data_IF_112906217581
#
_entry.id   IF_112906217581
#
_cell.length_a   1.000
_cell.length_b   1.000
_cell.length_c   1.000
_cell.angle_alpha   90.00
_cell.angle_beta   90.00
_cell.angle_gamma   90.00
#
_symmetry.space_group_name_H-M   'P 1'
#
loop_
_entity.id
_entity.type
_entity.pdbx_description
1 polymer ?
#
# COMPACT_ATOMS: atom_id res chain seq x y z
N UNK A 1 -14.56 -0.44 -0.27
CA UNK A 1 -14.70 1.07 -0.70
C UNK A 1 -13.60 1.23 -1.61
N UNK A 2 -14.63 1.58 -2.58
CA UNK A 2 -13.71 2.30 -4.07
C UNK A 2 -13.34 3.45 -3.99
N UNK A 3 -12.15 3.96 -4.52
CA UNK A 3 -11.90 5.33 -4.21
C UNK A 3 -12.79 6.43 -4.92
N UNK A 4 -12.82 7.35 -4.34
CA UNK A 4 -13.94 8.34 -4.50
C UNK A 4 -13.54 8.58 -5.94
N UNK A 5 -14.28 8.67 -6.64
CA UNK A 5 -14.52 9.25 -8.30
C UNK A 5 -14.06 10.82 -8.38
N UNK A 6 -14.48 11.41 -7.14
CA UNK A 6 -14.63 13.04 -7.40
C UNK A 6 -13.01 13.40 -6.94
N UNK A 7 -12.52 12.64 -6.68
CA UNK A 7 -10.69 13.07 -6.54
C UNK A 7 -9.62 12.98 -7.82
N UNK A 8 -10.41 12.52 -8.58
CA UNK A 8 -10.06 11.97 -10.28
C UNK A 8 -10.00 13.32 -11.21
N UNK A 9 -8.92 13.41 -11.89
CA UNK A 9 -9.03 14.89 -13.00
C UNK A 9 -9.35 14.59 -13.89
N UNK A 10 -9.72 15.88 -14.26
CA UNK A 10 -11.11 15.39 -15.78
C UNK A 10 -10.18 14.74 -17.28
N UNK A 11 -11.01 13.76 -17.52
CA UNK A 11 -10.45 12.84 -18.22
C UNK A 11 -9.74 11.26 -17.85
N UNK A 12 -9.37 11.39 -16.24
CA UNK A 12 -8.74 9.94 -15.62
C UNK A 12 -10.15 9.09 -15.11
N UNK A 13 -9.10 8.46 -15.71
CA UNK A 13 -9.93 6.74 -15.49
C UNK A 13 -9.22 5.83 -14.07
N UNK A 14 -9.90 5.79 -13.67
CA UNK A 14 -9.21 4.27 -12.75
C UNK A 14 -9.10 3.06 -13.92
N UNK A 15 -8.19 1.99 -13.77
CA UNK A 15 -8.11 1.12 -14.41
C UNK A 15 -8.43 0.03 -13.72
N UNK A 16 -7.55 -0.28 -12.71
CA UNK A 16 -7.60 -0.75 -11.18
C UNK A 16 -7.66 -0.49 -9.94
N UNK A 17 -7.84 -0.93 -9.09
CA UNK A 17 -7.34 -1.21 -7.64
C UNK A 17 -6.74 -2.10 -7.13
N UNK A 18 -5.62 -2.38 -6.10
CA UNK A 18 -5.30 -3.31 -5.17
C UNK A 18 -5.62 -2.92 -4.14
N UNK A 19 -5.49 -4.10 -3.16
CA UNK A 19 -5.36 -4.00 -1.55
C UNK A 19 -3.88 -5.05 -1.24
N UNK A 20 -3.42 -4.69 -0.50
CA UNK A 20 -1.90 -5.27 -0.05
C UNK A 20 -2.68 -6.67 -0.42
N UNK A 21 -1.43 -7.92 -0.14
CA UNK A 21 -1.72 -9.33 0.20
C UNK A 21 -2.30 -9.62 1.87
N UNK A 22 -3.18 -10.45 1.37
CA UNK A 22 -3.79 -11.10 3.09
C UNK A 22 -2.25 -11.94 4.12
N UNK A 23 -1.42 -11.52 3.37
CA UNK A 23 0.08 -12.26 3.74
C UNK A 23 0.14 -10.97 4.88
N UNK A 24 0.55 -9.77 4.80
CA UNK A 24 0.88 -8.91 5.73
C UNK A 24 0.24 -8.99 6.74
N UNK A 25 -0.79 -10.02 7.16
CA UNK A 25 -1.83 -10.54 8.29
C UNK A 25 -1.28 -11.36 8.85
N UNK A 26 -0.38 -12.39 8.82
CA UNK A 26 0.32 -13.57 9.29
C UNK A 26 1.15 -12.87 10.30
N UNK A 27 1.65 -12.39 10.57
CA UNK A 27 2.61 -11.97 11.62
C UNK A 27 1.69 -11.68 12.73
N UNK A 28 1.19 -9.90 12.32
CA UNK A 28 0.07 -10.08 13.34
C UNK A 28 -0.80 -10.91 13.73
N UNK A 29 -1.07 -11.56 13.09
CA UNK A 29 -1.98 -13.18 13.39
C UNK A 29 -1.46 -14.18 14.86
N UNK A 30 0.01 -14.68 13.97
CA UNK A 30 0.70 -15.19 14.75
C UNK A 30 1.33 -14.43 16.55
N UNK A 31 1.94 -13.14 16.37
CA UNK A 31 2.13 -12.62 17.02
C UNK A 31 0.15 -12.33 18.60
N UNK A 32 -0.58 -11.89 17.89
CA UNK A 32 -2.18 -12.02 18.56
C UNK A 32 -2.24 -13.48 19.01
N UNK A 33 -1.97 -14.43 18.46
CA UNK A 33 -1.87 -15.96 19.07
C UNK A 33 -1.15 -16.31 20.44
N UNK A 34 0.27 -16.32 20.08
CA UNK A 34 1.49 -15.84 20.96
C UNK A 34 1.15 -15.21 21.89
N UNK A 35 0.66 -13.95 22.04
CA UNK A 35 0.19 -12.91 23.31
C UNK A 35 -0.75 -13.75 24.03
N UNK A 36 -1.76 -14.65 23.43
CA UNK A 36 -2.98 -14.55 24.26
C UNK A 36 -2.31 -15.82 24.87
N UNK A 37 -2.10 -16.76 24.03
CA UNK A 37 -1.31 -18.13 24.70
C UNK A 37 -0.83 -17.91 25.94
N UNK A 38 0.54 -17.08 25.77
CA UNK A 38 1.37 -16.58 26.67
C UNK A 38 0.85 -15.70 28.05
N UNK A 39 0.14 -14.88 27.55
CA UNK A 39 -0.52 -14.23 28.56
C UNK A 39 -1.24 -14.79 29.40
N UNK A 40 -2.01 -15.63 29.12
CA UNK A 40 -3.10 -16.47 29.39
C UNK A 40 -2.28 -17.72 30.21
N UNK A 41 -1.19 -18.28 29.95
CA UNK A 41 -0.38 -18.99 30.54
C UNK A 41 0.61 -18.46 31.69
N UNK A 42 1.36 -17.03 31.69
CA UNK A 42 1.72 -16.05 32.82
C UNK A 42 1.16 -16.27 33.87
N UNK A 43 -0.84 -15.60 33.23
CA UNK A 43 -1.56 -14.96 34.48
C UNK A 43 -1.99 -16.38 35.36
N UNK A 44 -2.10 -18.05 34.76
CA UNK A 44 -2.65 -19.23 35.29
C UNK A 44 -1.20 -19.36 36.68
N UNK A 45 0.18 -19.19 36.16
CA UNK A 45 1.30 -19.47 36.67
C UNK A 45 1.40 -18.47 37.63
N UNK A 46 1.10 -16.75 37.27
CA UNK A 46 1.18 -16.01 38.50
C UNK A 46 0.18 -16.38 39.80
N UNK A 47 -0.99 -16.80 39.31
CA UNK A 47 -1.98 -16.89 40.44
C UNK A 47 -1.75 -18.08 41.05
N UNK A 48 -1.01 -19.08 40.61
CA UNK A 48 -0.91 -20.35 41.46
C UNK A 48 0.32 -20.29 42.78
N UNK A 49 1.00 -19.21 42.45
CA UNK A 49 2.40 -18.78 43.32
C UNK A 49 1.84 -17.76 43.74
N UNK A 50 0.96 -16.45 43.69
CA UNK A 50 0.83 -15.71 44.70
C UNK A 50 -0.98 -15.71 44.66
N UNK A 51 -1.25 -15.04 45.95
CA UNK A 51 -2.66 -15.25 46.45
C UNK A 51 -2.68 -14.10 47.06
N UNK A 52 -4.21 -13.39 47.05
CA UNK A 52 -4.34 -12.60 47.86
C UNK A 52 -4.02 -10.90 47.04
N UNK A 53 -3.82 -9.97 47.74
CA UNK A 53 -3.45 -9.01 46.48
C UNK A 53 -2.82 -8.77 45.34
N UNK A 54 -1.09 -8.97 46.03
CA UNK A 54 -0.44 -9.19 45.45
C UNK A 54 -0.76 -10.57 44.22
N UNK A 55 -1.02 -11.32 44.01
CA UNK A 55 -1.52 -12.60 42.70
C UNK A 55 -2.73 -11.44 41.94
N UNK A 56 -3.37 -10.83 42.62
CA UNK A 56 -4.23 -9.95 41.80
C UNK A 56 -3.68 -8.68 41.21
N UNK A 57 -2.92 -7.92 41.82
CA UNK A 57 -2.34 -6.55 40.75
C UNK A 57 -1.58 -7.81 39.61
N UNK A 58 -0.73 -8.30 39.92
CA UNK A 58 0.35 -9.15 38.79
C UNK A 58 -0.58 -9.77 37.93
N UNK A 59 -1.90 -9.97 38.12
CA UNK A 59 -2.69 -10.74 36.78
C UNK A 59 -2.78 -9.39 36.18
N UNK A 60 -3.65 -8.22 36.47
CA UNK A 60 -3.72 -6.85 36.04
C UNK A 60 -2.56 -6.44 34.96
N UNK A 61 -1.50 -6.51 35.64
CA UNK A 61 -0.09 -6.01 35.06
C UNK A 61 -0.14 -6.82 33.71
N UNK A 62 -0.15 -8.34 33.61
CA UNK A 62 0.07 -9.36 32.89
C UNK A 62 -0.87 -8.82 31.52
N UNK A 63 -2.51 -8.75 32.10
CA UNK A 63 -3.57 -8.73 31.05
C UNK A 63 -3.37 -6.83 30.81
N UNK A 64 -2.92 -5.95 31.11
CA UNK A 64 -2.31 -4.70 30.85
C UNK A 64 -1.42 -4.45 29.30
N UNK A 65 -0.61 -5.82 30.30
CA UNK A 65 0.39 -5.79 28.89
C UNK A 65 0.73 -6.40 27.94
N UNK A 66 -0.62 -7.87 28.27
CA UNK A 66 -0.97 -8.15 26.86
C UNK A 66 -1.92 -7.27 26.04
N UNK A 67 -2.92 -6.49 26.17
CA UNK A 67 -3.58 -6.20 25.23
C UNK A 67 -2.95 -4.45 25.23
N UNK A 68 -1.84 -3.86 25.29
CA UNK A 68 -1.36 -2.96 25.04
C UNK A 68 -0.19 -3.56 23.98
N UNK A 69 0.54 -4.59 23.90
CA UNK A 69 1.22 -5.57 23.10
C UNK A 69 0.15 -6.11 21.43
N UNK A 70 -0.90 -6.54 21.95
CA UNK A 70 -2.28 -6.70 20.85
C UNK A 70 -2.62 -5.56 20.17
N UNK A 71 -2.83 -4.23 20.50
CA UNK A 71 -3.35 -2.90 20.10
C UNK A 71 -1.54 -2.74 19.18
N UNK A 72 -0.69 -2.66 19.78
CA UNK A 72 0.67 -2.35 18.58
C UNK A 72 0.83 -3.01 17.91
N UNK A 73 0.73 -4.51 17.71
CA UNK A 73 1.40 -5.77 16.96
C UNK A 73 0.32 -6.39 16.34
N UNK A 74 -1.18 -6.45 16.80
CA UNK A 74 -2.05 -7.16 16.35
C UNK A 74 -2.96 -6.05 15.52
N UNK A 75 -3.36 -5.22 15.84
CA UNK A 75 -4.88 -4.34 15.82
C UNK A 75 -4.15 -2.77 14.42
N UNK A 76 -3.08 -2.72 15.24
CA UNK A 76 -2.48 -1.52 14.26
C UNK A 76 -2.25 -2.12 13.00
N UNK A 77 -1.27 -2.96 12.52
CA UNK A 77 -0.97 -3.21 11.35
C UNK A 77 -2.35 -3.94 10.72
N UNK A 78 -3.31 -4.35 11.05
CA UNK A 78 -4.56 -5.09 10.65
C UNK A 78 -5.63 -3.92 10.09
N UNK A 79 -5.38 -2.75 10.87
CA UNK A 79 -5.91 -1.43 10.53
C UNK A 79 -5.05 -0.52 9.48
N UNK A 80 -3.93 -0.77 9.35
CA UNK A 80 -2.75 -0.50 8.09
C UNK A 80 -3.37 -1.01 6.98
N UNK A 81 -3.89 -1.96 7.12
CA UNK A 81 -3.98 -3.23 5.62
C UNK A 81 -5.22 -3.27 5.07
N UNK A 82 -6.34 -2.90 6.03
CA UNK A 82 -7.84 -2.54 5.89
C UNK A 82 -8.02 -1.29 5.16
N UNK A 83 -6.81 -0.42 5.26
CA UNK A 83 -7.03 1.39 5.11
C UNK A 83 -5.86 1.49 3.72
N UNK A 84 -5.52 0.64 3.66
CA UNK A 84 -4.55 0.58 2.73
C UNK A 84 -5.06 0.33 1.25
N UNK A 85 -4.78 1.02 0.09
CA UNK A 85 -5.56 1.22 -0.88
C UNK A 85 -4.18 1.32 -2.12
N UNK A 86 -4.24 0.64 -3.32
CA UNK A 86 -3.37 1.03 -4.29
C UNK A 86 -4.25 1.34 -5.66
N UNK A 87 -4.57 2.54 -5.99
CA UNK A 87 -5.20 2.91 -7.64
C UNK A 87 -4.32 3.04 -8.42
N UNK A 88 -4.32 2.38 -9.58
CA UNK A 88 -3.90 2.62 -10.79
C UNK A 88 -5.06 3.20 -12.00
N UNK A 89 -4.06 4.65 -12.25
CA UNK A 89 -5.22 5.54 -13.14
C UNK A 89 -4.23 5.72 -14.52
N UNK A 90 -5.35 6.28 -15.50
CA UNK A 90 -4.12 6.32 -16.72
C UNK A 90 -3.51 7.41 -16.67
N UNK A 91 -3.37 8.22 -15.87
CA UNK A 91 -2.48 9.24 -15.34
C UNK A 91 -1.51 9.04 -14.31
N UNK A 92 -1.62 8.47 -13.57
CA UNK A 92 -1.08 8.18 -12.24
C UNK A 92 -0.80 6.82 -11.35
N UNK A 93 0.06 6.82 -10.58
CA UNK A 93 -0.46 5.66 -9.84
C UNK A 93 -0.70 6.04 -8.06
N UNK A 94 -1.72 6.15 -7.28
CA UNK A 94 -2.15 6.66 -6.13
C UNK A 94 -1.92 5.36 -5.30
N UNK A 95 -1.12 6.16 -3.96
CA UNK A 95 -0.86 4.85 -2.93
C UNK A 95 -1.85 5.81 -1.57
N UNK A 96 -2.76 5.37 -1.20
CA UNK A 96 -3.58 5.70 -0.09
C UNK A 96 -3.67 4.29 1.00
N UNK A 97 -3.05 5.25 2.53
CA UNK A 97 -2.90 4.37 3.80
C UNK A 97 -3.32 5.10 4.96
N UNK A 98 -3.74 4.65 6.33
CA UNK A 98 -3.88 5.45 7.05
C UNK A 98 -5.56 5.49 7.76
N UNK A 99 -5.43 4.96 9.25
CA UNK A 99 -7.04 5.84 9.29
C UNK A 99 -7.67 6.76 9.82
N UNK A 100 -6.47 7.42 10.54
CA UNK A 100 -6.76 9.03 11.32
C UNK A 100 -5.53 9.45 10.56
N UNK A 101 -4.96 9.69 10.29
CA UNK A 101 -3.56 9.94 9.55
C UNK A 101 -3.61 9.38 8.08
N UNK A 102 -4.34 10.20 7.10
CA UNK A 102 -4.69 9.78 5.69
C UNK A 102 -3.18 9.97 5.19
N UNK A 103 -2.59 9.18 4.71
CA UNK A 103 -1.31 9.57 3.92
C UNK A 103 -1.70 9.08 2.68
N UNK A 104 -1.50 10.20 1.62
CA UNK A 104 -1.28 9.95 0.04
C UNK A 104 -0.40 10.23 -0.79
N UNK A 105 0.33 9.30 -1.59
CA UNK A 105 1.27 9.14 -2.66
C UNK A 105 0.96 9.58 -3.88
N UNK A 106 0.87 10.28 -4.74
CA UNK A 106 0.61 10.22 -6.09
C UNK A 106 2.23 10.71 -7.05
N UNK A 107 2.01 9.15 -8.30
CA UNK A 107 3.20 9.21 -8.80
C UNK A 107 2.74 9.39 -10.52
N UNK A 108 2.57 10.68 -10.81
CA UNK A 108 2.47 10.71 -12.35
C UNK A 108 3.25 9.76 -13.19
N UNK A 109 2.47 9.28 -13.96
CA UNK A 109 2.94 8.04 -15.09
C UNK A 109 4.17 8.56 -15.81
N UNK A 110 4.32 9.95 -16.44
CA UNK A 110 4.95 10.75 -16.78
C UNK A 110 6.26 10.91 -16.35
N UNK A 111 5.98 10.07 -14.80
CA UNK A 111 7.51 10.41 -13.87
C UNK A 111 8.55 8.71 -14.03
N UNK A 112 7.77 8.07 -14.30
CA UNK A 112 7.79 6.75 -13.84
C UNK A 112 9.32 6.38 -15.30
N UNK A 113 10.41 6.29 -14.78
CA UNK A 113 11.27 5.92 -15.52
C UNK A 113 11.63 4.21 -15.42
N UNK A 114 11.56 3.58 -14.80
CA UNK A 114 11.43 2.22 -15.08
C UNK A 114 10.49 1.47 -13.95
N UNK A 115 9.53 0.70 -13.91
CA UNK A 115 8.90 -0.58 -12.94
C UNK A 115 9.78 -2.05 -12.62
N UNK A 116 10.44 -1.90 -11.64
CA UNK A 116 10.93 -3.36 -11.39
C UNK A 116 10.39 -3.83 -10.26
N UNK A 117 10.01 -5.84 -10.43
CA UNK A 117 9.60 -6.31 -9.05
C UNK A 117 10.47 -6.95 -8.65
N UNK A 118 10.25 -7.35 -7.26
CA UNK A 118 10.86 -8.45 -6.60
C UNK A 118 10.07 -9.86 -5.70
N UNK A 119 10.28 -10.68 -6.42
CA UNK A 119 9.89 -12.06 -5.82
C UNK A 119 10.36 -12.75 -4.48
N UNK A 120 10.14 -13.17 -3.04
CA UNK A 120 11.11 -13.73 -2.49
C UNK A 120 10.22 -15.12 -2.70
N UNK A 121 10.98 -16.59 -1.82
CA UNK A 121 11.33 -17.57 -1.95
C UNK A 121 9.32 -17.92 -1.48
N UNK A 122 8.90 -17.06 -0.53
CA UNK A 122 7.46 -17.18 0.39
C UNK A 122 6.12 -16.48 -1.09
N UNK A 123 7.12 -15.54 -1.62
CA UNK A 123 6.34 -14.91 -2.58
C UNK A 123 5.72 -15.80 -3.68
N UNK A 124 6.36 -16.11 -4.28
CA UNK A 124 6.29 -17.52 -5.06
C UNK A 124 5.63 -18.28 -5.02
N UNK A 125 5.28 -19.32 -3.35
CA UNK A 125 4.51 -20.12 -2.98
C UNK A 125 2.75 -19.24 -3.08
N UNK A 126 2.92 -17.96 -2.25
CA UNK A 126 1.81 -17.28 -2.24
C UNK A 126 1.64 -15.98 -3.31
N UNK A 127 2.37 -16.45 -4.24
CA UNK A 127 1.77 -15.25 -5.08
C UNK A 127 1.67 -13.75 -5.02
N UNK A 128 3.03 -13.13 -4.37
CA UNK A 128 2.85 -11.84 -3.97
C UNK A 128 4.86 -11.43 -4.35
N UNK A 129 4.67 -10.22 -4.17
CA UNK A 129 6.29 -9.61 -4.40
C UNK A 129 5.96 -7.73 -4.08
N UNK A 130 7.23 -7.52 -4.18
CA UNK A 130 7.01 -5.70 -3.89
C UNK A 130 7.23 -5.50 -5.98
N UNK A 131 6.51 -4.27 -5.41
CA UNK A 131 7.01 -3.53 -6.79
C UNK A 131 6.93 -2.13 -6.57
N UNK A 132 8.58 -2.12 -7.47
CA UNK A 132 9.12 -0.58 -6.99
C UNK A 132 8.91 0.57 -8.49
N UNK A 133 8.47 1.21 -8.22
CA UNK A 133 8.12 2.58 -9.44
C UNK A 133 8.95 3.62 -8.96
N UNK A 134 9.97 3.27 -9.94
CA UNK A 134 11.32 4.30 -10.21
C UNK A 134 10.79 5.60 -10.57
N UNK A 135 10.88 6.86 -9.88
CA UNK A 135 10.97 7.78 -10.27
C UNK A 135 11.98 9.45 -10.95
N UNK A 136 11.96 9.71 -12.12
CA UNK A 136 12.80 10.89 -12.57
C UNK A 136 12.89 12.25 -11.66
N UNK A 137 13.24 11.97 -10.84
CA UNK A 137 13.98 13.17 -9.72
C UNK A 137 13.13 13.56 -8.49
N UNK A 138 12.20 12.27 -8.14
CA UNK A 138 11.35 12.04 -7.21
C UNK A 138 11.89 10.68 -6.30
N UNK A 139 11.39 10.80 -5.14
CA UNK A 139 11.27 9.27 -4.32
C UNK A 139 10.60 8.47 -4.95
N UNK A 140 11.34 6.90 -4.97
CA UNK A 140 10.78 6.15 -5.54
C UNK A 140 9.64 5.78 -4.82
N UNK A 141 8.57 4.88 -5.44
CA UNK A 141 7.52 4.80 -4.93
C UNK A 141 7.84 2.96 -4.92
N UNK A 142 7.65 2.63 -3.40
CA UNK A 142 7.81 0.93 -3.05
C UNK A 142 6.30 0.54 -2.55
N UNK A 143 5.69 -0.29 -2.98
CA UNK A 143 4.69 -1.08 -3.21
C UNK A 143 4.67 -2.97 -2.39
N UNK A 144 4.98 -3.10 -1.34
CA UNK A 144 4.89 -4.46 -0.95
C UNK A 144 3.54 -4.59 -0.82
N UNK A 145 3.33 -6.48 -0.58
CA UNK A 145 2.96 -7.39 -0.70
C UNK A 145 1.39 -6.82 -2.28
N UNK A 146 2.24 -7.01 -2.83
CA UNK A 146 1.38 -6.85 -4.22
C UNK A 146 0.95 -7.99 -5.05
N UNK A 147 -0.42 -8.79 -4.64
CA UNK A 147 -0.59 -10.38 -5.06
C UNK A 147 -0.29 -9.71 -6.47
N UNK A 148 0.06 -11.30 -7.55
CA UNK A 148 0.43 -11.25 -8.79
C UNK A 148 1.31 -10.10 -9.34
N UNK A 149 2.86 -9.61 -8.96
CA UNK A 149 3.52 -8.58 -8.87
C UNK A 149 3.54 -8.22 -10.70
N UNK A 150 4.20 -9.76 -11.18
CA UNK A 150 4.57 -9.23 -12.53
C UNK A 150 3.32 -9.46 -13.92
N UNK A 151 2.12 -9.13 -13.34
CA UNK A 151 1.14 -9.13 -14.33
C UNK A 151 0.47 -7.70 -13.94
N UNK A 152 0.83 -7.26 -12.81
CA UNK A 152 0.37 -5.58 -12.22
C UNK A 152 2.00 -4.91 -13.04
N UNK A 153 3.20 -5.12 -12.64
CA UNK A 153 4.11 -4.68 -13.36
C UNK A 153 4.20 -4.89 -14.92
N UNK A 154 3.58 -5.77 -15.69
CA UNK A 154 3.11 -5.37 -16.71
C UNK A 154 2.09 -4.52 -17.14
N UNK A 155 1.43 -3.96 -16.70
CA UNK A 155 0.17 -3.79 -16.55
C UNK A 155 0.47 -2.43 -16.41
N UNK A 156 1.37 -1.71 -14.99
CA UNK A 156 1.90 -0.36 -15.37
C UNK A 156 2.42 0.31 -16.45
N UNK A 157 3.57 -1.16 -17.32
CA UNK A 157 4.16 -0.83 -18.03
C UNK A 157 3.37 -0.06 -19.39
N UNK A 158 2.16 -1.17 -19.22
CA UNK A 158 1.36 -0.83 -21.04
C UNK A 158 0.61 1.25 -20.38
N UNK A 159 0.23 0.92 -19.44
CA UNK A 159 -0.11 2.58 -18.74
C UNK A 159 0.66 3.48 -19.14
N UNK A 160 2.10 3.07 -18.68
CA UNK A 160 3.16 4.41 -19.22
C UNK A 160 3.28 4.72 -20.56
N UNK A 161 3.46 3.32 -21.35
CA UNK A 161 3.87 3.31 -22.62
C UNK A 161 2.25 3.89 -23.53
N UNK A 162 0.88 3.90 -22.94
CA UNK A 162 -0.16 4.63 -23.29
C UNK A 162 -0.44 6.05 -22.93
N UNK A 163 0.33 6.79 -21.95
CA UNK A 163 0.46 7.75 -21.46
C UNK A 163 1.73 8.76 -22.44
N UNK A 164 2.51 8.10 -22.60
CA UNK A 164 3.73 8.52 -23.40
C UNK A 164 2.75 8.90 -24.70
N UNK A 165 2.58 7.59 -25.66
CA UNK A 165 1.84 8.22 -26.84
C UNK A 165 0.34 8.67 -26.82
N UNK A 166 -0.20 9.67 -25.49
CA UNK A 166 -0.98 10.54 -25.57
C UNK A 166 -0.10 11.94 -25.68
N UNK A 167 1.00 11.70 -25.11
CA UNK A 167 1.33 13.26 -24.45
C UNK A 167 2.34 13.30 -25.87
N UNK A 168 2.39 12.53 -26.69
CA UNK A 168 2.76 12.40 -28.19
C UNK A 168 2.36 13.01 -29.50
N UNK A 169 0.86 12.46 -29.30
CA UNK A 169 -0.25 12.82 -29.90
C UNK A 169 -0.42 14.46 -30.00
N UNK A 170 -0.54 14.92 -28.23
CA UNK A 170 -1.06 16.22 -28.25
C UNK A 170 0.25 17.11 -28.70
N UNK A 171 1.31 16.50 -28.44
CA UNK A 171 2.41 17.56 -28.86
C UNK A 171 2.04 18.33 -30.57
N UNK A 172 2.05 16.96 -31.74
CA UNK A 172 1.90 17.28 -32.54
C UNK A 172 0.74 17.86 -33.04
N UNK A 173 -0.18 17.51 -32.60
CA UNK A 173 -2.22 18.63 -32.49
C UNK A 173 -1.77 19.85 -32.12
N UNK A 174 -0.76 20.25 -31.11
CA UNK A 174 -0.83 21.58 -30.71
C UNK A 174 0.91 22.48 -31.66
N UNK A 175 1.43 21.70 -32.07
CA UNK A 175 2.34 22.31 -32.83
C UNK A 175 2.26 22.60 -34.17
N UNK A 176 1.24 22.04 -34.94
CA UNK A 176 0.06 21.91 -36.02
C UNK A 176 -0.42 23.42 -36.47
N UNK A 177 -0.68 24.37 -35.67
CA UNK A 177 -0.94 25.40 -36.28
C UNK A 177 -0.26 26.44 -37.52
N UNK A 178 -0.62 26.31 -38.54
CA UNK A 178 0.18 26.88 -39.85
C UNK A 178 0.34 28.22 -38.98
N UNK A 179 1.90 28.64 -39.03
CA UNK A 179 2.06 30.59 -39.38
C UNK A 179 1.78 30.91 -40.44
N UNK A 180 0.83 32.14 -40.02
CA UNK A 180 0.04 32.73 -41.03
C UNK A 180 1.23 33.36 -42.23
N UNK A 181 0.79 33.33 -43.51
CA UNK A 181 1.73 33.75 -44.16
C UNK A 181 1.52 35.09 -43.94
N UNK A 182 3.33 35.45 -43.51
CA UNK A 182 3.29 37.16 -42.91
C UNK A 182 3.20 38.20 -44.26
N UNK A 183 2.02 38.73 -43.72
CA UNK A 183 1.37 39.95 -45.11
C UNK A 183 2.91 40.30 -45.42
N UNK A 184 3.71 40.03 -46.20
CA UNK A 184 4.44 40.98 -47.05
C UNK A 184 4.49 42.16 -47.86
N UNK A 185 4.24 43.39 -46.70
CA UNK A 185 4.30 45.03 -47.46
C UNK A 185 5.29 45.76 -47.07
#
# INVERSE_FOLDING_TARGET
MGYPRRLLGEGETIVFELKPHWRALIIPALLLVAVVFLGTWLAIMWGSWFSGGLGSIGRWVIIVVGVSLIIVFALRPFLYWITTQYVFTNRRVITRSGLVAKRGRDMPLAKVNNVSFEISFFGRILNYGRLEVESAGDEDLIIDDVPNVEMIQREVYRLHEEDDDRRRRRSVESGGDPVPPGDGS
#
